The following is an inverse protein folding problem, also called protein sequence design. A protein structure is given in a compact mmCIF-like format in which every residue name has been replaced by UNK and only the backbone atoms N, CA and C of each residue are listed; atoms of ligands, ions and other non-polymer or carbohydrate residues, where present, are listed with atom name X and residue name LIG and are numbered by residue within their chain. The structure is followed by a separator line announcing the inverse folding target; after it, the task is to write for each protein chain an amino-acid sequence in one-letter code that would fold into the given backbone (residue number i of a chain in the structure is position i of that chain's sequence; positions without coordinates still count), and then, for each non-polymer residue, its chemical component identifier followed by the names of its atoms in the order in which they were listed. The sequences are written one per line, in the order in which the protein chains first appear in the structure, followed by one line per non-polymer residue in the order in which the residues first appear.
data_IF_155398541517
#
_entry.id   IF_155398541517
#
_cell.length_a   1.000
_cell.length_b   1.000
_cell.length_c   1.000
_cell.angle_alpha   90.00
_cell.angle_beta   90.00
_cell.angle_gamma   90.00
#
_symmetry.space_group_name_H-M   'P 1'
#
loop_
_entity.id
_entity.type
_entity.pdbx_description
1 polymer ?
#
# COMPACT_ATOMS: atom_id res chain seq x y z
N UNK A 1 -22.19 17.03 -9.15
CA UNK A 1 -21.00 15.65 -9.97
C UNK A 1 -20.16 16.44 -9.38
N UNK A 2 -19.54 15.77 -8.22
CA UNK A 2 -18.14 16.12 -7.26
C UNK A 2 -18.19 16.55 -5.78
N UNK A 3 -18.41 15.39 -4.93
CA UNK A 3 -18.16 15.72 -3.87
C UNK A 3 -17.91 14.21 -2.55
N UNK A 4 -17.11 13.02 -3.85
CA UNK A 4 -16.89 11.76 -3.00
C UNK A 4 -15.28 11.74 -2.68
N UNK A 5 -14.86 12.34 -3.33
CA UNK A 5 -13.17 12.21 -3.52
C UNK A 5 -12.35 13.43 -2.08
N UNK A 6 -12.94 14.53 -1.71
CA UNK A 6 -12.44 15.47 -1.08
C UNK A 6 -12.77 15.03 0.62
N UNK A 7 -13.44 13.89 1.08
CA UNK A 7 -13.18 13.52 2.49
C UNK A 7 -12.37 12.43 2.76
N UNK A 8 -11.24 12.64 2.02
CA UNK A 8 -10.26 10.93 2.68
C UNK A 8 -9.12 11.40 2.81
N UNK A 9 -8.73 13.16 2.49
CA UNK A 9 -6.99 13.88 3.05
C UNK A 9 -6.07 12.66 2.56
N UNK A 10 -6.44 12.21 1.24
CA UNK A 10 -5.10 10.89 0.91
C UNK A 10 -4.38 12.05 0.58
N UNK A 11 -2.93 11.91 0.94
CA UNK A 11 -1.95 12.48 -0.05
C UNK A 11 -2.45 12.00 -1.57
N UNK A 12 -1.48 13.28 -2.52
CA UNK A 12 -1.41 12.58 -4.05
C UNK A 12 -0.25 11.10 -4.00
N UNK A 13 0.32 11.30 -3.05
CA UNK A 13 1.39 10.11 -3.06
C UNK A 13 1.14 8.62 -2.99
N UNK A 14 -0.44 8.74 -2.50
CA UNK A 14 -1.52 7.63 -2.45
C UNK A 14 -2.19 7.32 -3.40
N UNK A 15 -3.07 8.54 -4.12
CA UNK A 15 -3.84 7.96 -5.34
C UNK A 15 -3.18 7.85 -6.68
N UNK A 16 -2.11 8.13 -6.89
CA UNK A 16 -1.40 8.30 -8.73
C UNK A 16 -1.30 6.12 -8.15
N UNK A 17 -0.42 5.87 -7.57
CA UNK A 17 -0.60 4.43 -7.57
C UNK A 17 -1.54 3.10 -7.75
N UNK A 18 -2.72 3.80 -6.44
CA UNK A 18 -3.95 3.29 -6.80
C UNK A 18 -4.49 3.60 -8.18
N UNK A 19 -4.60 4.76 -8.71
CA UNK A 19 -5.55 4.48 -9.96
C UNK A 19 -4.87 3.88 -11.16
N UNK A 20 -2.93 3.93 -11.27
CA UNK A 20 -2.68 2.57 -11.80
C UNK A 20 -2.95 1.48 -11.46
N UNK A 21 -2.89 0.71 -10.19
CA UNK A 21 -3.52 -0.01 -10.51
C UNK A 21 -4.65 -0.77 -10.79
N UNK A 22 -5.62 0.45 -10.67
CA UNK A 22 -7.16 -0.14 -11.02
C UNK A 22 -7.14 -0.19 -12.68
N UNK A 23 -6.37 0.72 -13.51
CA UNK A 23 -6.79 1.01 -15.16
C UNK A 23 -5.61 -0.30 -15.45
N UNK A 24 -4.38 -0.97 -14.59
CA UNK A 24 -3.36 -2.44 -14.57
C UNK A 24 -4.75 -3.22 -14.95
N UNK A 25 -5.85 -3.33 -13.92
CA UNK A 25 -6.67 -4.37 -13.39
C UNK A 25 -7.33 -4.47 -14.34
N UNK A 26 -8.05 -2.91 -14.95
CA UNK A 26 -9.00 -2.85 -15.98
C UNK A 26 -8.37 -3.21 -16.91
N UNK A 27 -7.26 -3.05 -17.63
CA UNK A 27 -6.46 -3.90 -19.11
C UNK A 27 -6.37 -4.85 -18.94
N UNK A 28 -6.45 -5.91 -17.47
CA UNK A 28 -5.48 -6.94 -18.06
C UNK A 28 -7.36 -7.89 -17.87
N UNK A 29 -8.37 -7.52 -16.97
CA UNK A 29 -9.32 -8.23 -16.80
C UNK A 29 -10.48 -7.86 -18.31
N UNK A 30 -10.10 -6.97 -19.13
CA UNK A 30 -10.93 -6.21 -20.37
C UNK A 30 -12.16 -6.44 -20.42
N UNK A 31 -12.30 -5.45 -18.87
CA UNK A 31 -13.95 -5.43 -18.28
C UNK A 31 -13.92 -3.97 -17.51
N UNK A 32 -14.89 -3.26 -17.37
CA UNK A 32 -15.28 -2.44 -16.59
C UNK A 32 -15.22 -2.81 -15.37
N UNK A 33 -15.09 -1.96 -14.30
CA UNK A 33 -14.84 -2.11 -12.63
C UNK A 33 -16.44 -3.07 -12.39
N UNK A 34 -17.53 -2.67 -13.00
CA UNK A 34 -18.92 -3.20 -12.31
C UNK A 34 -19.00 -4.39 -13.59
N UNK A 35 -18.31 -4.98 -14.14
CA UNK A 35 -18.12 -6.01 -14.59
C UNK A 35 -17.05 -6.89 -14.23
N UNK A 36 -16.40 -6.83 -13.20
CA UNK A 36 -15.32 -7.49 -12.70
C UNK A 36 -16.26 -8.22 -12.00
N UNK A 37 -15.26 -9.60 -11.91
CA UNK A 37 -15.31 -11.24 -11.41
C UNK A 37 -14.65 -11.24 -10.47
N UNK A 38 -14.47 -12.12 -9.17
CA UNK A 38 -14.18 -13.11 -8.46
C UNK A 38 -12.81 -13.76 -9.52
N UNK A 39 -13.29 -14.24 -10.43
CA UNK A 39 -12.23 -14.94 -11.84
C UNK A 39 -11.44 -14.43 -11.85
N UNK A 40 -11.79 -13.22 -12.81
CA UNK A 40 -10.47 -12.14 -12.98
C UNK A 40 -9.89 -11.78 -12.29
N UNK A 41 -9.97 -11.52 -11.14
CA UNK A 41 -8.92 -11.28 -9.59
C UNK A 41 -8.10 -12.64 -9.76
N UNK A 42 -8.55 -13.59 -9.41
CA UNK A 42 -7.79 -15.03 -9.15
C UNK A 42 -6.98 -14.96 -10.57
N UNK A 43 -7.16 -14.83 -11.94
CA UNK A 43 -6.50 -14.65 -13.01
C UNK A 43 -5.30 -14.09 -13.13
N UNK A 44 -5.43 -12.42 -12.44
CA UNK A 44 -4.73 -11.45 -12.16
C UNK A 44 -4.00 -11.68 -11.17
N UNK A 45 -3.99 -12.28 -10.02
CA UNK A 45 -3.25 -12.80 -8.77
C UNK A 45 -1.95 -13.93 -9.62
N UNK A 46 -2.20 -15.41 -10.12
CA UNK A 46 -1.77 -16.33 -11.27
C UNK A 46 -0.53 -15.68 -11.62
N UNK A 47 -0.68 -14.39 -12.70
CA UNK A 47 -0.61 -13.82 -13.95
C UNK A 47 0.78 -13.35 -13.06
N UNK A 48 0.46 -12.47 -11.45
CA UNK A 48 1.00 -11.75 -10.54
C UNK A 48 2.50 -13.03 -10.24
N UNK A 49 1.77 -13.72 -9.97
CA UNK A 49 2.64 -14.86 -9.25
C UNK A 49 3.44 -15.89 -10.29
N UNK A 50 2.96 -15.36 -11.66
CA UNK A 50 3.86 -16.39 -12.65
C UNK A 50 4.87 -15.67 -13.30
N UNK A 51 5.87 -16.36 -14.18
CA UNK A 51 7.01 -15.65 -15.11
C UNK A 51 8.08 -15.23 -13.93
N UNK A 52 8.92 -14.61 -15.44
CA UNK A 52 10.39 -14.11 -14.63
C UNK A 52 10.02 -12.89 -13.81
N UNK A 53 9.03 -12.30 -13.98
CA UNK A 53 8.87 -11.06 -13.42
C UNK A 53 8.02 -11.34 -11.48
N UNK A 54 7.71 -12.55 -10.89
CA UNK A 54 6.96 -12.51 -10.48
C UNK A 54 7.14 -11.69 -9.46
N UNK A 55 5.61 -11.13 -8.68
CA UNK A 55 5.69 -9.80 -7.30
C UNK A 55 6.06 -10.75 -6.04
N UNK A 56 6.58 -10.50 -4.96
CA UNK A 56 6.53 -10.41 -3.85
C UNK A 56 5.07 -10.54 -3.43
N UNK A 57 4.52 -11.61 -2.32
CA UNK A 57 3.34 -11.60 -1.75
C UNK A 57 3.04 -10.35 -1.33
N UNK A 58 3.84 -9.74 -0.51
CA UNK A 58 3.39 -8.58 0.41
C UNK A 58 3.01 -7.55 -1.01
N UNK A 59 3.53 -7.29 -1.90
CA UNK A 59 3.09 -6.81 -3.09
C UNK A 59 1.87 -7.01 -3.21
N UNK A 60 1.15 -8.00 -3.80
CA UNK A 60 -0.09 -8.86 -4.24
C UNK A 60 -1.38 -8.35 -3.06
N UNK A 61 -0.54 -8.77 -2.00
CA UNK A 61 -1.79 -8.14 -0.60
C UNK A 61 -2.05 -6.94 -0.99
N UNK A 62 -1.25 -5.82 -1.12
CA UNK A 62 -1.36 -4.49 -1.22
C UNK A 62 -2.21 -4.11 -2.19
N UNK A 63 -2.41 -4.95 -3.10
CA UNK A 63 -2.92 -4.46 -4.88
C UNK A 63 -4.40 -5.16 -4.43
N UNK A 64 -4.59 -6.60 -3.76
CA UNK A 64 -5.71 -7.01 -2.77
C UNK A 64 -6.06 -5.75 -2.26
N UNK A 65 -5.51 -5.45 -1.29
CA UNK A 65 -6.45 -4.33 -0.28
C UNK A 65 -6.93 -3.20 -1.13
N UNK A 66 -6.08 -2.76 -2.02
CA UNK A 66 -6.20 -1.55 -2.73
C UNK A 66 -7.58 -1.94 -3.89
N UNK A 67 -7.94 -3.05 -4.88
CA UNK A 67 -8.84 -3.45 -5.26
C UNK A 67 -10.05 -3.84 -4.50
N UNK A 68 -10.18 -4.39 -3.43
CA UNK A 68 -11.23 -4.23 -2.37
C UNK A 68 -11.75 -3.07 -1.79
N UNK A 69 -10.85 -2.04 -1.69
CA UNK A 69 -11.05 -0.52 -1.05
C UNK A 69 -11.85 -0.04 -2.16
N UNK A 70 -11.54 -0.32 -3.52
CA UNK A 70 -12.46 0.57 -4.50
C UNK A 70 -13.83 -0.42 -4.82
N UNK A 71 -13.94 -1.38 -4.84
CA UNK A 71 -14.97 -2.37 -5.11
C UNK A 71 -16.07 -1.71 -3.02
N UNK A 72 -15.22 -1.70 -2.19
CA UNK A 72 -15.97 -1.28 -1.34
C UNK A 72 -17.06 0.39 -1.49
N UNK A 73 -16.28 0.85 -2.47
CA UNK A 73 -16.43 2.19 -2.61
C UNK A 73 -17.47 2.16 -4.03
N UNK A 74 -17.43 1.35 -4.47
CA UNK A 74 -18.31 1.43 -5.91
C UNK A 74 -19.52 0.68 -5.15
N UNK A 75 -19.77 -0.23 -4.25
CA UNK A 75 -20.86 -1.03 -3.51
C UNK A 75 -21.55 -0.36 -2.57
N UNK A 76 -20.98 0.60 -1.82
CA UNK A 76 -21.59 1.69 -0.71
C UNK A 76 -22.38 2.32 -1.63
N UNK A 77 -24.01 1.93 -1.32
CA UNK A 77 -25.20 2.95 -1.79
C UNK A 77 -25.06 4.66 -1.13
N UNK A 78 -23.96 4.65 -0.60
CA UNK A 78 -24.13 6.31 0.26
C UNK A 78 -23.58 7.06 -1.42
N UNK A 79 -22.59 6.66 -2.12
CA UNK A 79 -22.01 7.04 -3.89
C UNK A 79 -22.65 6.36 -4.38
N UNK A 80 -23.84 5.86 -4.65
CA UNK A 80 -24.86 6.25 -5.73
C UNK A 80 -24.60 4.96 -6.91
N UNK A 81 -23.21 4.59 -7.07
CA UNK A 81 -22.70 4.20 -7.94
C UNK A 81 -23.54 2.81 -8.44
N UNK A 82 -23.77 1.53 -7.41
CA UNK A 82 -24.83 0.95 -7.90
C UNK A 82 -25.99 1.54 -9.02
N UNK A 83 -26.64 1.91 -8.52
CA UNK A 83 -27.94 2.80 -9.57
C UNK A 83 -27.24 3.42 -10.41
N UNK A 84 -26.09 4.05 -10.43
CA UNK A 84 -25.87 4.70 -11.88
C UNK A 84 -24.89 3.77 -12.77
N UNK A 85 -24.57 2.72 -12.16
CA UNK A 85 -23.78 1.24 -13.02
C UNK A 85 -25.14 0.75 -13.65
N UNK A 86 -26.45 0.60 -13.03
CA UNK A 86 -27.47 -0.25 -13.08
C UNK A 86 -28.23 0.37 -14.26
N UNK A 87 -28.78 1.99 -14.09
CA UNK A 87 -29.31 2.65 -15.19
C UNK A 87 -28.69 3.03 -16.76
N UNK A 88 -26.95 3.23 -16.38
CA UNK A 88 -26.33 3.42 -17.53
C UNK A 88 -25.79 2.02 -18.39
N UNK A 89 -25.55 1.03 -17.96
CA UNK A 89 -24.66 -0.18 -18.00
C UNK A 89 -25.26 -1.60 -17.75
N UNK A 90 -26.82 -1.76 -17.40
CA UNK A 90 -27.38 -2.70 -16.85
C UNK A 90 -26.82 -3.77 -16.23
N UNK A 91 -25.46 -3.11 -15.05
CA UNK A 91 -24.78 -3.53 -14.67
C UNK A 91 -24.69 -3.41 -13.04
N UNK A 92 -24.57 -4.19 -12.29
CA UNK A 92 -24.48 -3.67 -10.53
C UNK A 92 -23.20 -4.44 -10.03
N UNK A 93 -22.43 -3.26 -9.73
CA UNK A 93 -20.89 -3.68 -9.03
C UNK A 93 -21.41 -4.63 -7.84
N UNK A 94 -19.81 -5.75 -7.73
CA UNK A 94 -20.06 -6.34 -6.76
C UNK A 94 -18.29 -6.29 -5.78
N UNK A 95 -18.17 -6.79 -4.72
CA UNK A 95 -17.03 -7.11 -4.48
C UNK A 95 -16.51 -8.40 -4.74
N UNK A 96 -15.55 -8.14 -5.19
CA UNK A 96 -14.69 -9.26 -6.03
C UNK A 96 -13.56 -9.90 -5.26
N UNK A 97 -12.71 -9.27 -4.15
CA UNK A 97 -12.46 -9.54 -3.03
C UNK A 97 -12.78 -9.98 -1.88
N UNK A 98 -12.93 -11.58 -2.27
CA UNK A 98 -13.30 -12.70 -1.34
C UNK A 98 -12.30 -13.16 -0.44
N UNK A 99 -12.94 -13.52 0.87
CA UNK A 99 -11.42 -14.80 2.11
C UNK A 99 -11.09 -15.83 1.05
N UNK A 100 -11.51 -16.53 0.17
CA UNK A 100 -11.28 -17.54 0.01
C UNK A 100 -10.44 -17.27 -1.63
N UNK A 101 -10.01 -16.07 -2.40
CA UNK A 101 -9.32 -15.68 -3.40
C UNK A 101 -8.60 -14.78 -3.26
N UNK A 102 -8.14 -14.39 -1.95
CA UNK A 102 -7.03 -12.85 -1.59
C UNK A 102 -5.88 -14.18 -1.43
N UNK A 103 -4.38 -12.84 -1.22
CA UNK A 103 -3.11 -14.00 -1.10
C UNK A 103 -2.80 -14.11 0.79
N UNK A 104 -3.76 -13.73 1.59
CA UNK A 104 -3.88 -14.10 3.08
C UNK A 104 -4.29 -15.53 3.33
N UNK A 105 -4.91 -16.46 1.97
CA UNK A 105 -5.22 -17.75 1.93
C UNK A 105 -4.87 -18.37 1.30
N UNK A 106 -3.84 -17.88 0.43
CA UNK A 106 -2.95 -18.46 -0.70
C UNK A 106 -1.66 -19.14 0.16
N UNK A 107 -1.15 -18.08 0.43
CA UNK A 107 0.03 -18.65 1.33
C UNK A 107 0.18 -18.84 3.15
N UNK A 108 0.39 -20.25 3.22
CA UNK A 108 0.94 -20.13 4.67
C UNK A 108 2.05 -20.15 5.28
N UNK A 109 2.93 -19.45 4.75
CA UNK A 109 4.83 -19.10 5.11
C UNK A 109 5.05 -18.24 4.39
N UNK A 110 5.14 -17.37 5.53
CA UNK A 110 5.81 -15.93 5.41
C UNK A 110 7.12 -15.44 6.72
N UNK A 111 7.96 -16.42 5.92
CA UNK A 111 9.46 -16.33 6.72
C UNK A 111 10.31 -16.17 5.56
N UNK A 112 10.34 -14.49 4.82
CA UNK A 112 11.79 -14.20 4.00
C UNK A 112 12.76 -14.88 4.79
N UNK A 113 14.07 -15.56 4.31
CA UNK A 113 15.13 -15.50 4.94
C UNK A 113 15.99 -14.59 4.92
N UNK A 114 15.53 -13.19 3.58
CA UNK A 114 16.02 -12.02 3.46
C UNK A 114 15.64 -10.91 4.66
N UNK A 115 14.79 -11.32 5.53
CA UNK A 115 14.77 -10.17 6.56
C UNK A 115 14.65 -11.09 7.67
N UNK A 116 15.31 -11.55 7.87
CA UNK A 116 15.61 -12.53 9.66
C UNK A 116 15.69 -11.58 10.16
N UNK A 117 15.21 -11.52 11.70
CA UNK A 117 15.76 -11.15 12.76
C UNK A 117 17.15 -10.25 12.84
N UNK A 118 17.54 -9.47 13.43
CA UNK A 118 18.74 -9.44 14.01
C UNK A 118 19.40 -10.28 15.14
N UNK A 119 20.46 -10.70 15.29
CA UNK A 119 20.98 -11.31 15.96
C UNK A 119 21.50 -10.54 17.31
N UNK A 120 21.41 -11.19 18.36
CA UNK A 120 21.86 -9.92 19.48
C UNK A 120 23.00 -9.55 19.17
N UNK A 121 23.89 -10.19 18.69
CA UNK A 121 25.51 -9.21 18.29
C UNK A 121 25.20 -8.17 17.39
N UNK A 122 24.26 -7.93 16.21
CA UNK A 122 23.97 -7.24 15.23
C UNK A 122 23.16 -6.16 15.89
N UNK A 123 22.40 -6.68 16.98
CA UNK A 123 21.54 -5.15 17.66
C UNK A 123 22.68 -4.54 18.63
N UNK A 124 23.37 -5.43 19.14
CA UNK A 124 24.62 -4.85 19.91
C UNK A 124 25.49 -3.69 19.53
N UNK A 125 25.98 -3.97 17.92
CA UNK A 125 26.59 -3.22 17.12
C UNK A 125 25.61 -2.34 16.40
N UNK A 126 24.63 -2.30 15.92
CA UNK A 126 23.77 -1.32 15.44
C UNK A 126 23.40 0.22 16.87
N UNK A 127 23.26 -0.68 18.51
CA UNK A 127 23.23 0.50 19.17
C UNK A 127 24.34 1.35 19.75
N UNK A 128 25.69 0.53 19.33
CA UNK A 128 26.62 1.06 19.75
C UNK A 128 27.49 2.54 18.28
N UNK A 129 26.98 1.73 17.58
CA UNK A 129 26.88 2.62 16.33
C UNK A 129 25.84 3.49 16.71
N UNK A 130 24.93 3.73 17.09
CA UNK A 130 23.71 4.51 17.11
C UNK A 130 24.47 5.35 18.46
N UNK A 131 24.83 5.03 19.35
CA UNK A 131 25.27 5.89 20.25
C UNK A 131 26.29 7.01 20.01
N UNK A 132 27.24 6.11 19.26
CA UNK A 132 28.47 7.01 19.12
C UNK A 132 28.05 8.11 18.12
N UNK A 133 27.03 8.40 17.25
CA UNK A 133 26.59 9.24 16.33
C UNK A 133 26.01 9.92 16.82
N UNK A 134 25.17 9.81 18.16
CA UNK A 134 24.25 10.45 18.96
C UNK A 134 25.62 11.14 20.06
N UNK A 135 26.49 10.69 20.58
CA UNK A 135 27.66 11.29 21.15
C UNK A 135 28.08 12.76 19.95
N UNK A 136 28.42 12.29 18.44
CA UNK A 136 29.16 13.20 17.67
C UNK A 136 28.13 14.48 17.37
N UNK A 137 26.95 13.82 17.02
CA UNK A 137 25.56 15.14 17.07
C UNK A 137 25.97 15.82 18.09
N UNK A 138 25.87 15.65 19.33
CA UNK A 138 25.84 16.16 20.11
C UNK A 138 27.29 16.91 21.07
N UNK A 139 28.00 16.43 20.53
CA UNK A 139 29.29 17.40 20.32
C UNK A 139 29.57 18.77 19.12
N UNK A 140 28.89 17.93 17.91
CA UNK A 140 28.54 19.20 17.33
C UNK A 140 28.19 20.40 17.24
N UNK A 141 26.41 19.68 18.39
CA UNK A 141 25.81 20.39 18.74
C UNK A 141 26.38 21.43 19.81
N UNK A 142 27.20 21.27 20.62
CA UNK A 142 27.80 22.32 21.57
C UNK A 142 28.94 22.71 21.07
N UNK A 143 29.51 22.85 19.99
CA UNK A 143 30.75 23.47 19.46
C UNK A 143 29.72 24.07 18.83
N UNK A 144 28.71 24.25 18.32
CA UNK A 144 28.00 25.48 17.29
C UNK A 144 27.50 26.76 18.55
N UNK A 145 27.24 25.86 19.76
CA UNK A 145 27.09 27.00 20.87
C UNK A 145 27.53 27.93 21.47
N UNK A 146 28.79 28.39 20.60
CA UNK A 146 29.27 29.72 21.52
C UNK A 146 29.62 30.87 20.78
N UNK A 147 28.93 31.91 21.12
CA UNK A 147 29.18 33.23 20.93
C UNK A 147 29.63 33.60 22.37
N UNK A 148 31.06 33.56 23.09
CA UNK A 148 31.01 34.45 24.21
C UNK A 148 30.76 35.67 23.89
N UNK A 149 29.83 36.36 24.54
CA UNK A 149 29.30 37.54 25.05
C UNK A 149 29.82 37.74 26.49
N UNK A 150 30.67 38.70 26.43
CA UNK A 150 30.62 39.60 27.96
C UNK A 150 31.63 39.29 28.99
N UNK A 151 32.87 39.66 29.47
CA UNK A 151 33.29 40.25 30.36
C UNK A 151 34.02 41.71 29.82
N UNK A 152 32.38 43.01 29.94
CA UNK A 152 33.66 43.90 30.64
C UNK A 152 33.41 44.26 31.76
N UNK A 153 34.42 44.59 33.01
CA UNK A 153 34.67 45.28 33.99
C UNK A 153 35.57 46.99 33.06
#
# INVERSE_FOLDING_TARGET
MGAAAEVRLLADTTIAPRMALLRRFTEFSGSYPWEWTAGDLEDFTVSLMSGSARLAPSTIRGYHFTLRLFCDFLTDGRYGWIQACADRFDQIPSQVCHDFNTVAHLHDYEGRPERRPFTYDELQHLFDFLDTRVEQVARSAARARWPRYGMRR
#
